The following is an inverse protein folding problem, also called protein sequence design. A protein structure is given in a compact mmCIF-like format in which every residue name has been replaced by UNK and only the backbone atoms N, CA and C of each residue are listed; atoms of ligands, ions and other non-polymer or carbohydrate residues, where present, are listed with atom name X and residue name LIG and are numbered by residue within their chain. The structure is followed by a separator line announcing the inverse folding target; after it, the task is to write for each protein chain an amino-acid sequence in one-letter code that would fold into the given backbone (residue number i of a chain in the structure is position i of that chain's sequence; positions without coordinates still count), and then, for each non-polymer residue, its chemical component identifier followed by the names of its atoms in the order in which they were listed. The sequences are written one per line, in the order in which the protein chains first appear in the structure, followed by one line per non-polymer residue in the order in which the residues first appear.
data_IF_701917002610
#
_entry.id   IF_701917002610
#
_cell.length_a   1.000
_cell.length_b   1.000
_cell.length_c   1.000
_cell.angle_alpha   90.00
_cell.angle_beta   90.00
_cell.angle_gamma   90.00
#
_symmetry.space_group_name_H-M   'P 1'
#
loop_
_entity.id
_entity.type
_entity.pdbx_description
1 polymer ?
2 polymer ?
3 non-polymer ?
#
loop_
_entity_poly.entity_id
_entity_poly.type
_entity_poly.pdbx_seq_one_letter_code
_entity_poly.pdbx_strand_id
2 'polydeoxyribonucleotide' '(DC)(DC)(DC)(DC)(DT)(DA)(DG)(DC)(DT)(DT)(DT)(DA)(DG)(DC)(DT)(DA)(DT)(DG)(DG)(DG)(DG)(DA)(DG)(DT)(DA)(DT)(DG)(DT)(DC)(DA)(DA)' ?
#
# COMPACT_ATOMS: atom_id res chain seq x y z
N UNK A 10 -16.23 -6.03 1.41
CA UNK A 10 -15.01 -6.85 1.48
C UNK A 10 -14.09 -6.67 0.24
N UNK A 11 -13.33 -7.70 -0.09
CA UNK A 11 -12.41 -7.65 -1.23
C UNK A 11 -12.95 -7.21 -2.58
N UNK A 12 -12.02 -6.79 -3.46
CA UNK A 12 -12.37 -6.34 -4.80
C UNK A 12 -11.30 -6.75 -5.82
N UNK A 13 -11.69 -6.95 -7.09
CA UNK A 13 -10.74 -7.37 -8.11
C UNK A 13 -10.52 -6.48 -9.33
N UNK A 14 -9.26 -6.14 -9.56
CA UNK A 14 -8.82 -5.34 -10.70
C UNK A 14 -8.44 -6.40 -11.74
N UNK A 15 -7.91 -5.99 -12.88
CA UNK A 15 -7.52 -6.97 -13.91
C UNK A 15 -6.58 -8.04 -13.32
N UNK A 16 -7.15 -9.17 -12.92
CA UNK A 16 -6.42 -10.30 -12.36
C UNK A 16 -5.81 -10.12 -10.96
N UNK A 17 -5.88 -8.93 -10.40
CA UNK A 17 -5.35 -8.71 -9.06
C UNK A 17 -6.51 -8.66 -8.06
N UNK A 18 -6.46 -9.54 -7.06
CA UNK A 18 -7.50 -9.58 -6.02
C UNK A 18 -6.90 -8.83 -4.84
N UNK A 19 -7.54 -7.73 -4.44
CA UNK A 19 -6.99 -6.92 -3.36
C UNK A 19 -7.97 -6.38 -2.32
N UNK A 20 -7.39 -6.01 -1.19
CA UNK A 20 -8.10 -5.43 -0.06
C UNK A 20 -7.00 -4.61 0.59
N UNK A 21 -6.87 -3.36 0.16
CA UNK A 21 -5.84 -2.46 0.66
C UNK A 21 -6.46 -1.22 1.28
N UNK A 22 -6.30 -1.09 2.59
CA UNK A 22 -6.84 0.05 3.32
C UNK A 22 -5.72 0.73 4.11
N UNK A 23 -5.69 2.06 4.06
CA UNK A 23 -4.65 2.83 4.74
C UNK A 23 -5.22 3.89 5.66
N UNK A 24 -4.46 4.22 6.69
CA UNK A 24 -4.82 5.28 7.62
C UNK A 24 -3.84 6.40 7.24
N UNK A 25 -4.38 7.47 6.66
CA UNK A 25 -3.58 8.60 6.23
C UNK A 25 -3.87 9.82 7.10
N UNK A 26 -2.81 10.50 7.51
CA UNK A 26 -2.94 11.71 8.33
C UNK A 26 -1.92 12.73 7.90
N UNK A 27 -2.36 13.97 7.79
CA UNK A 27 -1.44 15.06 7.46
C UNK A 27 -1.90 16.34 8.13
N UNK A 28 -0.97 17.23 8.45
CA UNK A 28 -1.34 18.48 9.10
C UNK A 28 -0.98 19.68 8.23
N UNK A 29 -1.67 20.81 8.43
CA UNK A 29 -1.37 22.01 7.64
C UNK A 29 0.01 22.53 8.09
N UNK A 30 0.55 23.54 7.39
CA UNK A 30 1.85 24.07 7.77
C UNK A 30 1.83 24.70 9.15
N UNK A 31 2.92 24.51 9.89
CA UNK A 31 3.06 25.06 11.25
C UNK A 31 1.95 24.52 12.19
N UNK A 32 1.21 23.50 11.75
CA UNK A 32 0.12 22.94 12.55
C UNK A 32 -0.94 23.99 12.88
N UNK A 33 -1.05 25.00 12.02
CA UNK A 33 -2.03 26.06 12.22
C UNK A 33 -3.41 25.42 12.22
N UNK A 34 -4.16 25.60 13.30
CA UNK A 34 -5.50 25.04 13.44
C UNK A 34 -6.50 25.74 12.52
N UNK A 35 -6.26 25.71 11.21
CA UNK A 35 -7.13 26.37 10.27
C UNK A 35 -8.22 25.49 9.65
N UNK A 36 -8.16 24.19 9.92
CA UNK A 36 -9.15 23.29 9.36
C UNK A 36 -10.40 23.27 10.25
N UNK A 37 -11.15 24.37 10.24
CA UNK A 37 -12.37 24.48 11.04
C UNK A 37 -13.46 25.27 10.32
N UNK A 38 -14.70 25.13 10.78
CA UNK A 38 -15.81 25.83 10.18
C UNK A 38 -16.04 25.49 8.71
N UNK A 39 -16.03 26.53 7.87
CA UNK A 39 -16.24 26.40 6.43
C UNK A 39 -15.04 25.76 5.73
N UNK A 40 -13.84 25.97 6.27
CA UNK A 40 -12.63 25.41 5.70
C UNK A 40 -12.64 23.90 5.78
N UNK A 41 -12.89 23.35 6.97
CA UNK A 41 -12.91 21.89 7.12
C UNK A 41 -14.06 21.31 6.32
N UNK A 42 -15.13 22.09 6.18
CA UNK A 42 -16.29 21.64 5.42
C UNK A 42 -15.90 21.47 3.96
N UNK A 43 -15.24 22.48 3.41
CA UNK A 43 -14.79 22.46 2.02
C UNK A 43 -13.72 21.41 1.79
N UNK A 44 -12.83 21.26 2.76
CA UNK A 44 -11.75 20.28 2.66
C UNK A 44 -12.31 18.89 2.36
N UNK A 45 -13.24 18.45 3.20
CA UNK A 45 -13.85 17.13 3.03
C UNK A 45 -14.58 16.99 1.71
N UNK A 46 -15.16 18.09 1.22
CA UNK A 46 -15.89 18.08 -0.05
C UNK A 46 -14.92 17.74 -1.19
N UNK A 47 -13.88 18.54 -1.31
CA UNK A 47 -12.85 18.39 -2.34
C UNK A 47 -12.21 17.01 -2.32
N UNK A 48 -11.89 16.49 -1.14
CA UNK A 48 -11.29 15.17 -1.04
C UNK A 48 -12.23 14.08 -1.53
N UNK A 49 -13.52 14.22 -1.23
CA UNK A 49 -14.50 13.23 -1.69
C UNK A 49 -14.56 13.26 -3.22
N UNK A 50 -14.52 14.46 -3.78
CA UNK A 50 -14.55 14.66 -5.23
C UNK A 50 -13.30 14.01 -5.84
N UNK A 51 -12.15 14.24 -5.23
CA UNK A 51 -10.89 13.69 -5.70
C UNK A 51 -10.97 12.17 -5.65
N UNK A 52 -11.49 11.64 -4.55
CA UNK A 52 -11.62 10.20 -4.38
C UNK A 52 -12.48 9.57 -5.47
N UNK A 53 -13.58 10.21 -5.81
CA UNK A 53 -14.46 9.70 -6.86
C UNK A 53 -13.69 9.70 -8.18
N UNK A 54 -12.97 10.79 -8.45
CA UNK A 54 -12.19 10.92 -9.67
C UNK A 54 -11.03 9.94 -9.77
N UNK A 55 -10.49 9.53 -8.63
CA UNK A 55 -9.37 8.59 -8.63
C UNK A 55 -9.77 7.21 -8.15
N UNK A 56 -11.07 6.91 -8.22
CA UNK A 56 -11.61 5.61 -7.81
C UNK A 56 -11.14 5.17 -6.42
N UNK A 57 -10.95 6.13 -5.52
CA UNK A 57 -10.52 5.83 -4.17
C UNK A 57 -11.77 5.69 -3.30
N UNK A 58 -11.77 4.72 -2.40
CA UNK A 58 -12.91 4.49 -1.53
C UNK A 58 -12.71 5.17 -0.19
N UNK A 59 -13.42 6.26 0.05
CA UNK A 59 -13.33 6.99 1.31
C UNK A 59 -14.18 6.26 2.34
N UNK A 60 -13.53 5.64 3.32
CA UNK A 60 -14.23 4.93 4.38
C UNK A 60 -14.49 5.87 5.55
N UNK A 61 -13.45 6.21 6.29
CA UNK A 61 -13.58 7.11 7.42
C UNK A 61 -12.79 8.38 7.13
N UNK A 62 -13.33 9.53 7.53
CA UNK A 62 -12.65 10.80 7.32
C UNK A 62 -13.24 11.87 8.22
N UNK A 63 -12.55 12.13 9.33
CA UNK A 63 -12.98 13.16 10.25
C UNK A 63 -11.87 14.20 10.27
N UNK A 64 -12.24 15.46 10.43
CA UNK A 64 -11.27 16.55 10.45
C UNK A 64 -11.17 17.12 11.85
N UNK A 65 -9.97 17.59 12.20
CA UNK A 65 -9.72 18.18 13.51
C UNK A 65 -8.98 19.49 13.26
N UNK A 66 -9.01 20.39 14.23
CA UNK A 66 -8.37 21.69 14.13
C UNK A 66 -7.01 21.71 13.42
N UNK A 67 -6.08 20.86 13.86
CA UNK A 67 -4.75 20.87 13.24
C UNK A 67 -4.31 19.63 12.46
N UNK A 68 -5.26 18.86 11.92
CA UNK A 68 -4.92 17.68 11.13
C UNK A 68 -6.15 16.98 10.59
N UNK A 69 -5.97 16.21 9.52
CA UNK A 69 -7.09 15.46 8.96
C UNK A 69 -6.75 13.98 9.08
N UNK A 70 -7.80 13.15 9.17
CA UNK A 70 -7.62 11.71 9.30
C UNK A 70 -8.48 11.03 8.25
N UNK A 71 -7.86 10.25 7.36
CA UNK A 71 -8.60 9.56 6.31
C UNK A 71 -8.26 8.07 6.35
N UNK A 72 -9.25 7.24 6.11
CA UNK A 72 -9.10 5.79 6.07
C UNK A 72 -9.65 5.44 4.71
N UNK A 73 -8.78 5.00 3.80
CA UNK A 73 -9.21 4.70 2.45
C UNK A 73 -8.74 3.38 1.89
N UNK A 74 -9.49 2.90 0.90
CA UNK A 74 -9.21 1.65 0.21
C UNK A 74 -8.65 2.11 -1.14
N UNK A 75 -7.45 1.68 -1.47
CA UNK A 75 -6.81 2.08 -2.72
C UNK A 75 -6.23 0.91 -3.49
N UNK A 76 -6.51 0.87 -4.78
CA UNK A 76 -6.00 -0.17 -5.66
C UNK A 76 -4.49 -0.14 -5.55
N UNK A 77 -3.88 -1.24 -5.13
CA UNK A 77 -2.42 -1.33 -4.99
C UNK A 77 -1.68 -0.97 -6.29
N UNK A 78 -2.33 -1.12 -7.43
CA UNK A 78 -1.70 -0.80 -8.70
C UNK A 78 -1.75 0.71 -8.94
N UNK A 79 -2.60 1.40 -8.21
CA UNK A 79 -2.72 2.85 -8.36
C UNK A 79 -1.66 3.58 -7.51
N UNK A 80 -1.61 3.30 -6.21
CA UNK A 80 -0.62 3.94 -5.37
C UNK A 80 -1.19 4.94 -4.40
N UNK A 81 -0.83 4.79 -3.13
CA UNK A 81 -1.28 5.66 -2.05
C UNK A 81 -0.78 7.09 -2.25
N UNK A 82 0.50 7.23 -2.55
CA UNK A 82 1.12 8.53 -2.75
C UNK A 82 0.46 9.35 -3.85
N UNK A 83 -0.06 8.68 -4.87
CA UNK A 83 -0.73 9.34 -5.98
C UNK A 83 -2.03 9.99 -5.44
N UNK A 84 -2.77 9.25 -4.63
CA UNK A 84 -4.00 9.78 -4.03
C UNK A 84 -3.64 10.98 -3.14
N UNK A 85 -2.70 10.78 -2.22
CA UNK A 85 -2.26 11.83 -1.30
C UNK A 85 -1.84 13.09 -2.08
N UNK A 86 -1.08 12.90 -3.15
CA UNK A 86 -0.62 14.02 -3.95
C UNK A 86 -1.78 14.87 -4.50
N UNK A 87 -2.79 14.22 -5.04
CA UNK A 87 -3.94 14.95 -5.56
C UNK A 87 -4.73 15.57 -4.41
N UNK A 88 -4.93 14.82 -3.35
CA UNK A 88 -5.64 15.31 -2.18
C UNK A 88 -4.97 16.58 -1.63
N UNK A 89 -3.75 16.45 -1.09
CA UNK A 89 -3.03 17.61 -0.55
C UNK A 89 -2.91 18.76 -1.57
N UNK A 90 -2.40 18.43 -2.76
CA UNK A 90 -2.23 19.43 -3.79
C UNK A 90 -3.46 20.20 -4.25
N UNK A 91 -4.57 19.51 -4.49
CA UNK A 91 -5.77 20.19 -4.95
C UNK A 91 -6.37 21.02 -3.84
N UNK A 92 -6.48 20.42 -2.66
CA UNK A 92 -7.03 21.13 -1.52
C UNK A 92 -6.30 22.44 -1.30
N UNK A 93 -4.97 22.39 -1.22
CA UNK A 93 -4.18 23.60 -1.00
C UNK A 93 -4.49 24.70 -2.01
N UNK A 94 -4.44 24.35 -3.28
CA UNK A 94 -4.72 25.31 -4.34
C UNK A 94 -6.14 25.88 -4.24
N UNK A 95 -7.15 25.01 -4.24
CA UNK A 95 -8.54 25.47 -4.16
C UNK A 95 -8.83 26.30 -2.92
N UNK A 96 -8.56 25.75 -1.74
CA UNK A 96 -8.79 26.46 -0.49
C UNK A 96 -8.17 27.86 -0.47
N UNK A 97 -6.88 27.95 -0.79
CA UNK A 97 -6.18 29.23 -0.80
C UNK A 97 -6.78 30.28 -1.74
N UNK A 98 -7.76 29.87 -2.55
CA UNK A 98 -8.45 30.78 -3.48
C UNK A 98 -9.74 31.29 -2.83
N UNK A 99 -10.33 30.48 -1.95
CA UNK A 99 -11.56 30.87 -1.25
C UNK A 99 -11.28 31.57 0.08
N UNK A 100 -10.49 30.92 0.92
CA UNK A 100 -10.16 31.47 2.23
C UNK A 100 -8.82 32.19 2.16
N UNK A 101 -8.88 33.50 1.94
CA UNK A 101 -7.69 34.34 1.80
C UNK A 101 -6.63 34.26 2.89
N UNK A 102 -7.06 34.10 4.14
CA UNK A 102 -6.10 34.03 5.24
C UNK A 102 -5.13 32.86 5.08
N UNK A 103 -5.59 31.80 4.42
CA UNK A 103 -4.75 30.62 4.20
C UNK A 103 -3.54 30.96 3.34
N UNK A 104 -3.69 31.96 2.47
CA UNK A 104 -2.62 32.37 1.60
C UNK A 104 -1.71 33.40 2.26
N UNK A 105 -2.31 34.33 2.98
CA UNK A 105 -1.56 35.40 3.62
C UNK A 105 -0.83 34.98 4.90
N UNK A 106 -1.45 34.08 5.65
CA UNK A 106 -0.91 33.63 6.92
C UNK A 106 0.07 32.46 6.74
N UNK A 107 -0.01 31.77 5.60
CA UNK A 107 0.85 30.62 5.34
C UNK A 107 1.42 30.61 3.93
N UNK A 108 2.68 30.16 3.79
CA UNK A 108 3.33 30.10 2.47
C UNK A 108 2.73 28.98 1.61
N UNK A 109 2.27 27.93 2.27
CA UNK A 109 1.66 26.77 1.65
C UNK A 109 0.65 26.25 2.68
N UNK A 110 -0.35 25.49 2.24
CA UNK A 110 -1.34 24.97 3.18
C UNK A 110 -0.81 23.77 3.95
N UNK A 111 -0.06 22.90 3.28
CA UNK A 111 0.45 21.69 3.93
C UNK A 111 1.96 21.58 3.88
N UNK A 112 2.48 20.56 4.56
CA UNK A 112 3.91 20.28 4.61
C UNK A 112 4.19 19.14 3.66
N UNK A 113 5.47 18.83 3.47
CA UNK A 113 5.84 17.72 2.59
C UNK A 113 5.89 16.43 3.40
N UNK A 114 5.03 16.33 4.41
CA UNK A 114 5.01 15.16 5.28
C UNK A 114 3.61 14.59 5.46
N UNK A 115 3.54 13.28 5.67
CA UNK A 115 2.27 12.59 5.91
C UNK A 115 2.53 11.28 6.64
N UNK A 116 1.49 10.77 7.28
CA UNK A 116 1.54 9.54 8.05
C UNK A 116 0.75 8.45 7.31
N UNK A 117 1.39 7.32 7.02
CA UNK A 117 0.75 6.21 6.33
C UNK A 117 0.87 4.93 7.16
N UNK A 118 -0.29 4.35 7.47
CA UNK A 118 -0.34 3.12 8.27
C UNK A 118 -1.31 2.15 7.59
N UNK A 119 -0.82 0.95 7.29
CA UNK A 119 -1.67 -0.07 6.66
C UNK A 119 -2.60 -0.69 7.70
N UNK A 120 -3.86 -0.88 7.33
CA UNK A 120 -4.82 -1.47 8.25
C UNK A 120 -5.58 -2.64 7.63
N UNK A 121 -5.77 -3.69 8.43
CA UNK A 121 -6.47 -4.88 7.98
C UNK A 121 -5.94 -6.06 8.76
N UNK A 122 -6.80 -7.05 9.01
CA UNK A 122 -6.36 -8.22 9.75
C UNK A 122 -6.21 -9.43 8.87
N UNK A 123 -5.25 -10.30 9.20
CA UNK A 123 -4.99 -11.53 8.45
C UNK A 123 -6.27 -12.26 8.15
N UNK A 124 -6.70 -12.17 6.88
CA UNK A 124 -7.92 -12.78 6.37
C UNK A 124 -7.77 -14.22 5.95
N UNK A 125 -7.57 -15.12 6.91
CA UNK A 125 -7.45 -16.53 6.59
C UNK A 125 -8.85 -16.86 6.02
N UNK A 126 -8.96 -17.98 5.31
CA UNK A 126 -10.22 -18.46 4.71
C UNK A 126 -10.66 -17.67 3.49
N UNK A 127 -9.92 -16.61 3.18
CA UNK A 127 -10.21 -15.80 2.03
C UNK A 127 -9.03 -16.02 1.09
N UNK A 128 -7.93 -16.45 1.71
CA UNK A 128 -6.70 -16.79 1.02
C UNK A 128 -6.97 -18.13 0.31
N UNK A 129 -7.59 -19.06 1.03
CA UNK A 129 -7.87 -20.39 0.47
C UNK A 129 -8.86 -20.33 -0.68
N UNK A 130 -9.90 -19.49 -0.57
CA UNK A 130 -10.88 -19.38 -1.64
C UNK A 130 -10.23 -18.74 -2.88
N UNK A 131 -9.25 -17.88 -2.66
CA UNK A 131 -8.53 -17.24 -3.76
C UNK A 131 -7.78 -18.35 -4.49
N UNK A 132 -6.99 -19.12 -3.74
CA UNK A 132 -6.21 -20.22 -4.28
C UNK A 132 -7.06 -21.19 -5.10
N UNK A 133 -8.15 -21.68 -4.52
CA UNK A 133 -9.03 -22.61 -5.24
C UNK A 133 -9.71 -21.95 -6.43
N UNK A 134 -9.80 -20.62 -6.42
CA UNK A 134 -10.42 -19.90 -7.52
C UNK A 134 -9.43 -19.79 -8.68
N UNK A 135 -8.22 -20.30 -8.48
CA UNK A 135 -7.19 -20.27 -9.51
C UNK A 135 -7.28 -21.51 -10.40
N UNK B 10 8.86 0.24 15.57
CA UNK B 10 7.84 -0.17 14.62
C UNK B 10 7.93 0.59 13.30
N UNK B 11 7.62 1.90 13.35
CA UNK B 11 7.57 2.78 12.18
C UNK B 11 8.91 3.27 11.64
N UNK B 12 8.95 3.45 10.33
CA UNK B 12 10.12 3.94 9.61
C UNK B 12 9.80 5.20 8.82
N UNK B 13 10.80 6.06 8.68
CA UNK B 13 10.62 7.32 7.99
C UNK B 13 11.47 7.52 6.73
N UNK B 14 10.78 7.76 5.62
CA UNK B 14 11.43 8.01 4.34
C UNK B 14 11.48 9.54 4.34
N UNK B 15 11.92 10.15 3.25
CA UNK B 15 11.98 11.61 3.21
C UNK B 15 10.63 12.24 3.56
N UNK B 16 10.48 12.63 4.83
CA UNK B 16 9.27 13.26 5.35
C UNK B 16 8.01 12.40 5.45
N UNK B 17 8.05 11.19 4.92
CA UNK B 17 6.87 10.31 5.01
C UNK B 17 7.10 9.31 6.14
N UNK B 18 6.19 9.28 7.11
CA UNK B 18 6.26 8.35 8.23
C UNK B 18 5.31 7.22 7.88
N UNK B 19 5.83 6.01 7.72
CA UNK B 19 4.99 4.88 7.31
C UNK B 19 5.21 3.56 8.01
N UNK B 20 4.20 2.71 7.90
CA UNK B 20 4.19 1.34 8.44
C UNK B 20 3.23 0.68 7.50
N UNK B 21 3.75 0.11 6.42
CA UNK B 21 2.93 -0.56 5.41
C UNK B 21 3.36 -2.01 5.28
N UNK B 22 2.46 -2.92 5.64
CA UNK B 22 2.74 -4.35 5.56
C UNK B 22 1.63 -5.03 4.75
N UNK B 23 2.04 -5.92 3.84
CA UNK B 23 1.10 -6.62 2.97
C UNK B 23 1.26 -8.13 3.02
N UNK B 24 0.15 -8.81 2.78
CA UNK B 24 0.14 -10.27 2.72
C UNK B 24 -0.03 -10.53 1.24
N UNK B 25 1.02 -11.05 0.62
CA UNK B 25 1.03 -11.33 -0.81
C UNK B 25 1.05 -12.83 -1.02
N UNK B 26 0.20 -13.30 -1.93
CA UNK B 26 0.13 -14.72 -2.26
C UNK B 26 -0.07 -14.90 -3.76
N UNK B 27 0.70 -15.79 -4.37
CA UNK B 27 0.57 -16.08 -5.79
C UNK B 27 0.90 -17.56 -6.00
N UNK B 28 0.30 -18.15 -7.03
CA UNK B 28 0.49 -19.57 -7.35
C UNK B 28 1.10 -19.76 -8.73
N UNK B 29 1.83 -20.87 -8.93
CA UNK B 29 2.45 -21.13 -10.24
C UNK B 29 1.33 -21.39 -11.26
N UNK B 30 1.67 -21.45 -12.54
CA UNK B 30 0.66 -21.68 -13.55
C UNK B 30 0.02 -23.05 -13.37
N UNK B 31 -1.29 -23.12 -13.63
CA UNK B 31 -2.05 -24.38 -13.50
C UNK B 31 -2.00 -24.93 -12.05
N UNK B 32 -1.53 -24.12 -11.11
CA UNK B 32 -1.41 -24.55 -9.71
C UNK B 32 -0.52 -25.78 -9.56
N UNK B 33 0.40 -25.96 -10.52
CA UNK B 33 1.30 -27.10 -10.50
C UNK B 33 2.11 -27.06 -9.21
N UNK B 34 2.02 -28.12 -8.41
CA UNK B 34 2.72 -28.20 -7.14
C UNK B 34 4.24 -28.39 -7.32
N UNK B 35 4.87 -27.43 -8.01
CA UNK B 35 6.30 -27.51 -8.28
C UNK B 35 7.21 -26.80 -7.28
N UNK B 36 6.61 -26.04 -6.37
CA UNK B 36 7.38 -25.31 -5.37
C UNK B 36 7.71 -26.20 -4.19
N UNK B 37 8.58 -27.20 -4.43
CA UNK B 37 8.98 -28.13 -3.38
C UNK B 37 10.47 -28.49 -3.51
N UNK B 38 11.02 -29.08 -2.45
CA UNK B 38 12.42 -29.48 -2.47
C UNK B 38 13.42 -28.38 -2.74
N UNK B 39 14.22 -28.57 -3.79
CA UNK B 39 15.24 -27.60 -4.15
C UNK B 39 14.64 -26.35 -4.79
N UNK B 40 13.49 -26.52 -5.46
CA UNK B 40 12.82 -25.40 -6.12
C UNK B 40 12.32 -24.39 -5.10
N UNK B 41 11.62 -24.84 -4.06
CA UNK B 41 11.11 -23.93 -3.04
C UNK B 41 12.27 -23.30 -2.29
N UNK B 42 13.35 -24.07 -2.14
CA UNK B 42 14.54 -23.60 -1.45
C UNK B 42 15.11 -22.42 -2.22
N UNK B 43 15.28 -22.60 -3.53
CA UNK B 43 15.83 -21.54 -4.39
C UNK B 43 14.88 -20.36 -4.51
N UNK B 44 13.57 -20.63 -4.51
CA UNK B 44 12.57 -19.57 -4.63
C UNK B 44 12.76 -18.56 -3.52
N UNK B 45 12.78 -19.03 -2.28
CA UNK B 45 12.94 -18.16 -1.12
C UNK B 45 14.27 -17.40 -1.14
N UNK B 46 15.32 -18.03 -1.67
CA UNK B 46 16.64 -17.40 -1.74
C UNK B 46 16.58 -16.16 -2.63
N UNK B 47 16.12 -16.36 -3.87
CA UNK B 47 16.02 -15.30 -4.85
C UNK B 47 15.15 -14.15 -4.35
N UNK B 48 14.01 -14.45 -3.74
CA UNK B 48 13.12 -13.41 -3.25
C UNK B 48 13.80 -12.59 -2.16
N UNK B 49 14.56 -13.24 -1.29
CA UNK B 49 15.28 -12.54 -0.24
C UNK B 49 16.29 -11.59 -0.87
N UNK B 50 16.97 -12.07 -1.90
CA UNK B 50 17.95 -11.27 -2.62
C UNK B 50 17.26 -10.04 -3.23
N UNK B 51 16.12 -10.28 -3.88
CA UNK B 51 15.33 -9.22 -4.50
C UNK B 51 14.91 -8.21 -3.43
N UNK B 52 14.45 -8.72 -2.28
CA UNK B 52 14.01 -7.87 -1.19
C UNK B 52 15.13 -6.94 -0.73
N UNK B 53 16.32 -7.49 -0.57
CA UNK B 53 17.45 -6.67 -0.13
C UNK B 53 17.71 -5.60 -1.18
N UNK B 54 17.69 -6.00 -2.45
CA UNK B 54 17.93 -5.06 -3.56
C UNK B 54 16.87 -3.98 -3.70
N UNK B 55 15.64 -4.28 -3.30
CA UNK B 55 14.56 -3.32 -3.41
C UNK B 55 14.16 -2.75 -2.07
N UNK B 56 15.04 -2.85 -1.08
CA UNK B 56 14.77 -2.35 0.27
C UNK B 56 13.41 -2.79 0.82
N UNK B 57 13.02 -4.02 0.51
CA UNK B 57 11.77 -4.56 0.99
C UNK B 57 12.08 -5.40 2.22
N UNK B 58 11.24 -5.30 3.23
CA UNK B 58 11.44 -6.05 4.47
C UNK B 58 10.63 -7.34 4.49
N UNK B 59 11.32 -8.46 4.31
CA UNK B 59 10.67 -9.76 4.33
C UNK B 59 10.43 -10.16 5.78
N UNK B 60 9.17 -10.18 6.19
CA UNK B 60 8.82 -10.56 7.54
C UNK B 60 8.56 -12.06 7.61
N UNK B 61 7.45 -12.49 7.03
CA UNK B 61 7.08 -13.90 7.02
C UNK B 61 7.09 -14.36 5.57
N UNK B 62 7.52 -15.59 5.33
CA UNK B 62 7.53 -16.15 3.99
C UNK B 62 7.71 -17.66 4.05
N UNK B 63 6.59 -18.37 3.94
CA UNK B 63 6.64 -19.82 3.94
C UNK B 63 6.13 -20.25 2.57
N UNK B 64 6.66 -21.36 2.06
CA UNK B 64 6.24 -21.85 0.75
C UNK B 64 5.42 -23.11 0.91
N UNK B 65 4.52 -23.35 -0.04
CA UNK B 65 3.69 -24.53 -0.03
C UNK B 65 3.69 -25.09 -1.45
N UNK B 66 3.43 -26.38 -1.58
CA UNK B 66 3.41 -27.06 -2.87
C UNK B 66 2.87 -26.22 -4.03
N UNK B 67 1.66 -25.68 -3.89
CA UNK B 67 1.06 -24.90 -4.97
C UNK B 67 0.87 -23.38 -4.79
N UNK B 68 1.64 -22.76 -3.89
CA UNK B 68 1.52 -21.31 -3.68
C UNK B 68 2.51 -20.80 -2.64
N UNK B 69 2.91 -19.54 -2.79
CA UNK B 69 3.85 -18.94 -1.85
C UNK B 69 3.11 -17.88 -1.05
N UNK B 70 3.57 -17.65 0.17
CA UNK B 70 2.95 -16.66 1.05
C UNK B 70 4.04 -15.76 1.60
N UNK B 71 3.91 -14.46 1.33
CA UNK B 71 4.88 -13.47 1.79
C UNK B 71 4.16 -12.34 2.56
N UNK B 72 4.79 -11.89 3.63
CA UNK B 72 4.29 -10.80 4.45
C UNK B 72 5.47 -9.84 4.44
N UNK B 73 5.30 -8.69 3.79
CA UNK B 73 6.39 -7.74 3.70
C UNK B 73 6.02 -6.31 4.03
N UNK B 74 7.05 -5.54 4.37
CA UNK B 74 6.93 -4.13 4.69
C UNK B 74 7.48 -3.42 3.46
N UNK B 75 6.66 -2.55 2.86
CA UNK B 75 7.08 -1.85 1.66
C UNK B 75 6.81 -0.36 1.74
N UNK B 76 7.82 0.45 1.43
CA UNK B 76 7.71 1.91 1.44
C UNK B 76 6.58 2.24 0.46
N UNK B 77 5.52 2.92 0.94
CA UNK B 77 4.36 3.31 0.13
C UNK B 77 4.71 4.10 -1.12
N UNK B 78 5.85 4.75 -1.12
CA UNK B 78 6.29 5.52 -2.27
C UNK B 78 6.88 4.60 -3.33
N UNK B 79 7.32 3.42 -2.91
CA UNK B 79 7.91 2.47 -3.84
C UNK B 79 6.84 1.72 -4.63
N UNK B 80 5.93 1.08 -3.91
CA UNK B 80 4.86 0.33 -4.56
C UNK B 80 4.95 -1.17 -4.41
N UNK B 81 3.82 -1.77 -4.04
CA UNK B 81 3.74 -3.22 -3.85
C UNK B 81 3.93 -3.95 -5.19
N UNK B 82 3.21 -3.50 -6.21
CA UNK B 82 3.29 -4.11 -7.53
C UNK B 82 4.70 -4.14 -8.14
N UNK B 83 5.56 -3.21 -7.72
CA UNK B 83 6.94 -3.15 -8.20
C UNK B 83 7.71 -4.32 -7.60
N UNK B 84 7.51 -4.53 -6.31
CA UNK B 84 8.15 -5.64 -5.61
C UNK B 84 7.67 -6.96 -6.23
N UNK B 85 6.35 -7.10 -6.35
CA UNK B 85 5.74 -8.29 -6.93
C UNK B 85 6.26 -8.60 -8.34
N UNK B 86 6.35 -7.57 -9.17
CA UNK B 86 6.86 -7.75 -10.52
C UNK B 86 8.26 -8.32 -10.52
N UNK B 87 9.17 -7.75 -9.73
CA UNK B 87 10.54 -8.24 -9.68
C UNK B 87 10.59 -9.65 -9.09
N UNK B 88 9.82 -9.90 -8.03
CA UNK B 88 9.77 -11.22 -7.40
C UNK B 88 9.28 -12.29 -8.39
N UNK B 89 8.04 -12.20 -8.85
CA UNK B 89 7.52 -13.18 -9.82
C UNK B 89 8.44 -13.27 -11.06
N UNK B 90 8.74 -12.12 -11.66
CA UNK B 90 9.55 -12.13 -12.86
C UNK B 90 10.96 -12.69 -12.78
N UNK B 91 11.69 -12.34 -11.72
CA UNK B 91 13.05 -12.84 -11.60
C UNK B 91 13.03 -14.32 -11.29
N UNK B 92 12.20 -14.72 -10.33
CA UNK B 92 12.11 -16.12 -9.96
C UNK B 92 11.83 -16.98 -11.18
N UNK B 93 10.77 -16.64 -11.92
CA UNK B 93 10.41 -17.38 -13.11
C UNK B 93 11.59 -17.60 -14.06
N UNK B 94 12.27 -16.51 -14.42
CA UNK B 94 13.41 -16.59 -15.32
C UNK B 94 14.54 -17.45 -14.76
N UNK B 95 15.03 -17.12 -13.56
CA UNK B 95 16.12 -17.88 -12.98
C UNK B 95 15.78 -19.35 -12.78
N UNK B 96 14.68 -19.64 -12.09
CA UNK B 96 14.27 -21.03 -11.86
C UNK B 96 14.22 -21.87 -13.14
N UNK B 97 13.51 -21.39 -14.16
CA UNK B 97 13.39 -22.09 -15.43
C UNK B 97 14.72 -22.38 -16.13
N UNK B 98 15.81 -21.82 -15.60
CA UNK B 98 17.14 -22.06 -16.17
C UNK B 98 17.81 -23.22 -15.41
N UNK B 99 17.47 -23.35 -14.13
CA UNK B 99 18.03 -24.42 -13.30
C UNK B 99 17.19 -25.69 -13.38
N UNK B 100 15.91 -25.58 -13.06
CA UNK B 100 15.02 -26.73 -13.08
C UNK B 100 14.29 -26.82 -14.42
N UNK B 101 14.88 -27.59 -15.34
CA UNK B 101 14.34 -27.76 -16.68
C UNK B 101 12.86 -28.11 -16.83
N UNK B 102 12.34 -28.95 -15.94
CA UNK B 102 10.93 -29.34 -16.04
C UNK B 102 9.98 -28.15 -15.96
N UNK B 103 10.41 -27.09 -15.27
CA UNK B 103 9.60 -25.88 -15.13
C UNK B 103 9.37 -25.19 -16.47
N UNK B 104 10.34 -25.34 -17.37
CA UNK B 104 10.25 -24.74 -18.70
C UNK B 104 9.49 -25.65 -19.65
N UNK B 105 9.76 -26.95 -19.58
CA UNK B 105 9.13 -27.92 -20.47
C UNK B 105 7.68 -28.26 -20.13
N UNK B 106 7.37 -28.33 -18.84
CA UNK B 106 6.04 -28.67 -18.39
C UNK B 106 5.11 -27.45 -18.32
N UNK B 107 5.67 -26.25 -18.30
CA UNK B 107 4.88 -25.02 -18.19
C UNK B 107 5.34 -23.95 -19.18
N UNK B 108 4.39 -23.16 -19.71
CA UNK B 108 4.73 -22.09 -20.65
C UNK B 108 5.37 -20.90 -19.92
N UNK B 109 4.98 -20.72 -18.66
CA UNK B 109 5.47 -19.66 -17.79
C UNK B 109 5.39 -20.21 -16.37
N UNK B 110 6.19 -19.69 -15.45
CA UNK B 110 6.17 -20.19 -14.07
C UNK B 110 4.97 -19.69 -13.29
N UNK B 111 4.57 -18.45 -13.51
CA UNK B 111 3.45 -17.90 -12.77
C UNK B 111 2.39 -17.36 -13.70
N UNK B 112 1.27 -16.96 -13.10
CA UNK B 112 0.14 -16.40 -13.80
C UNK B 112 0.20 -14.89 -13.63
N UNK B 113 -0.71 -14.19 -14.30
CA UNK B 113 -0.76 -12.75 -14.21
C UNK B 113 -1.68 -12.34 -13.07
N UNK B 114 -1.73 -13.15 -12.01
CA UNK B 114 -2.60 -12.86 -10.89
C UNK B 114 -1.86 -12.98 -9.57
N UNK B 115 -2.34 -12.27 -8.56
CA UNK B 115 -1.77 -12.34 -7.22
C UNK B 115 -2.82 -11.82 -6.24
N UNK B 116 -2.61 -12.15 -4.96
CA UNK B 116 -3.49 -11.75 -3.87
C UNK B 116 -2.78 -10.72 -2.99
N UNK B 117 -3.41 -9.56 -2.79
CA UNK B 117 -2.83 -8.51 -1.96
C UNK B 117 -3.79 -8.11 -0.84
N UNK B 118 -3.32 -8.27 0.39
CA UNK B 118 -4.13 -7.93 1.55
C UNK B 118 -3.31 -7.05 2.49
N UNK B 119 -3.83 -5.88 2.85
CA UNK B 119 -3.13 -4.98 3.75
C UNK B 119 -3.27 -5.49 5.19
N UNK B 120 -2.20 -5.44 5.97
CA UNK B 120 -2.28 -5.91 7.36
C UNK B 120 -1.69 -4.89 8.34
N UNK B 121 -2.36 -4.73 9.47
CA UNK B 121 -1.93 -3.80 10.50
C UNK B 121 -3.15 -3.33 11.27
N UNK B 122 -2.97 -3.03 12.55
CA UNK B 122 -4.09 -2.57 13.35
C UNK B 122 -3.98 -1.09 13.66
N UNK B 123 -5.12 -0.41 13.73
CA UNK B 123 -5.20 1.02 14.01
C UNK B 123 -4.25 1.41 15.15
N UNK B 124 -3.14 2.05 14.82
CA UNK B 124 -2.14 2.47 15.80
C UNK B 124 -2.39 3.80 16.50
N UNK B 125 -3.42 3.83 17.35
CA UNK B 125 -3.70 5.05 18.10
C UNK B 125 -2.46 5.28 18.95
N UNK B 126 -2.25 6.52 19.41
CA UNK B 126 -1.09 6.85 20.23
C UNK B 126 0.20 7.00 19.45
N UNK B 127 0.21 6.57 18.18
CA UNK B 127 1.38 6.74 17.32
C UNK B 127 0.99 7.90 16.42
N UNK B 128 -0.31 8.01 16.21
CA UNK B 128 -0.86 9.07 15.42
C UNK B 128 -0.60 10.39 16.13
N UNK B 129 -0.90 10.42 17.44
CA UNK B 129 -0.72 11.63 18.22
C UNK B 129 0.74 12.06 18.31
N UNK B 130 1.65 11.11 18.50
CA UNK B 130 3.06 11.45 18.60
C UNK B 130 3.56 11.99 17.26
N UNK B 131 2.97 11.51 16.16
CA UNK B 131 3.33 11.98 14.83
C UNK B 131 2.95 13.44 14.76
N UNK B 132 1.70 13.74 15.07
CA UNK B 132 1.17 15.09 15.04
C UNK B 132 1.99 16.06 15.88
N UNK B 133 2.28 15.69 17.12
CA UNK B 133 3.07 16.55 17.98
C UNK B 133 4.50 16.68 17.47
N UNK B 134 4.94 15.73 16.67
CA UNK B 134 6.29 15.76 16.13
C UNK B 134 6.33 16.70 14.91
N UNK B 135 5.18 17.28 14.58
CA UNK B 135 5.11 18.19 13.44
C UNK B 135 5.44 19.64 13.83
N UNK B 136 5.88 19.83 15.08
CA UNK B 136 6.25 21.14 15.60
C UNK B 136 5.07 22.12 15.50
X LIG E 1 -7.08 12.64 15.45
#
# INVERSE_FOLDING_TARGET
GSAMASNAVLYKSNHNVVYSCKYHIVWCPKYRRKVLVGAVEMRLKEIIQEVAKELRVEIIEMQTDKDHIHILADIDPSFGVMKFIKTAKGRSSRILRQEFNHLKTKLPTLWTNSCFISTVGGAPLNVVKQYIENQQNSNRPKQKEKWKSYVDNLQTKAL
GSAMASNAVLYKSNHNVVYSCKYHIVWCPKYRRKVLVGAVEMRLKEIIQEVAKELRVEIIEMQTDKDHIHILADIDPSFGVMKFIKTAKGRSSRILRQEFNHLKTKLPTLWTNSCFISTVGGAPLNVVKQYIENQQNSNRPKQKEKWKSYVDNLQTKAL
MN MN
#
